data_IF_038107054481
#
_entry.id   IF_038107054481
#
_cell.length_a   1.000
_cell.length_b   1.000
_cell.length_c   1.000
_cell.angle_alpha   90.00
_cell.angle_beta   90.00
_cell.angle_gamma   90.00
#
_symmetry.space_group_name_H-M   'P 1'
#
loop_
_entity.id
_entity.type
_entity.pdbx_description
1 polymer ?
#
# COMPACT_ATOMS: atom_id res chain seq x y z
N UNK A 1 1.06 22.72 31.04
CA UNK A 1 1.02 22.86 29.61
C UNK A 1 0.23 24.05 28.95
N UNK A 2 0.74 24.76 27.97
CA UNK A 2 -0.25 25.64 27.66
C UNK A 2 -1.05 24.90 26.29
N UNK A 3 -1.82 24.74 25.12
CA UNK A 3 -2.32 24.29 24.16
C UNK A 3 -1.14 23.94 23.77
N UNK A 4 -0.21 24.86 23.05
CA UNK A 4 1.00 24.98 22.39
C UNK A 4 1.55 23.39 22.49
N UNK A 5 1.79 23.02 23.49
CA UNK A 5 2.91 22.11 23.96
C UNK A 5 2.19 20.51 24.09
N UNK A 6 1.07 20.55 23.59
CA UNK A 6 0.24 19.06 22.93
C UNK A 6 0.88 18.53 22.11
N UNK A 7 0.76 16.92 21.93
CA UNK A 7 0.79 16.42 20.64
C UNK A 7 -0.11 16.33 19.72
N UNK A 8 0.23 16.47 18.21
CA UNK A 8 -1.11 17.23 17.56
C UNK A 8 -1.68 15.92 17.18
N UNK A 9 -1.56 14.44 17.50
CA UNK A 9 -2.69 13.51 17.40
C UNK A 9 -3.20 13.35 19.13
N UNK A 10 -3.32 14.23 20.29
CA UNK A 10 -3.23 13.80 21.35
C UNK A 10 -4.87 13.32 21.39
N UNK A 11 -4.90 11.81 21.92
CA UNK A 11 -6.02 11.28 21.92
C UNK A 11 -6.48 10.44 20.87
N UNK A 12 -6.02 10.49 19.44
CA UNK A 12 -6.42 9.91 18.31
C UNK A 12 -6.42 8.19 18.12
N UNK A 13 -7.31 7.35 18.05
CA UNK A 13 -7.63 6.04 18.08
C UNK A 13 -6.82 5.54 17.26
N UNK A 14 -5.68 4.92 16.98
CA UNK A 14 -5.13 4.13 15.96
C UNK A 14 -5.04 2.64 16.29
N UNK A 15 -5.98 1.82 15.20
CA UNK A 15 -5.58 0.72 15.21
C UNK A 15 -4.43 0.28 14.45
N UNK A 16 -3.30 -1.00 14.45
CA UNK A 16 -1.97 -1.16 14.40
C UNK A 16 -1.99 -2.59 13.54
N UNK A 17 -1.82 -2.11 12.23
CA UNK A 17 -1.43 -3.70 11.12
C UNK A 17 -0.30 -5.08 12.24
N UNK A 18 -1.12 -6.09 12.45
CA UNK A 18 -0.28 -6.84 13.09
C UNK A 18 0.82 -7.51 12.44
N UNK A 19 1.51 -7.12 11.79
CA UNK A 19 3.21 -7.01 11.44
C UNK A 19 4.25 -6.36 12.16
N UNK A 20 3.65 -4.88 12.89
CA UNK A 20 4.73 -4.27 13.84
C UNK A 20 4.34 -4.29 15.46
N UNK A 21 5.59 -4.05 15.93
CA UNK A 21 5.29 -4.77 17.24
C UNK A 21 5.61 -3.04 18.25
N UNK A 22 4.17 -3.48 19.02
CA UNK A 22 3.26 -2.38 20.33
C UNK A 22 3.77 -3.17 21.30
N UNK A 23 4.89 -2.33 22.12
CA UNK A 23 5.00 -2.96 23.50
C UNK A 23 4.24 -3.66 24.59
N UNK A 24 4.63 -4.31 24.77
CA UNK A 24 2.87 -5.33 25.59
C UNK A 24 2.07 -6.01 24.85
N UNK A 25 2.40 -6.04 23.78
CA UNK A 25 1.05 -6.46 22.82
C UNK A 25 1.84 -7.98 21.96
N UNK A 26 1.43 -8.89 21.77
CA UNK A 26 1.84 -9.96 20.99
C UNK A 26 1.85 -9.46 19.18
N UNK A 27 2.72 -10.01 18.55
CA UNK A 27 2.65 -9.53 16.84
C UNK A 27 2.70 -11.07 16.45
N UNK A 28 1.46 -11.72 15.98
CA UNK A 28 1.53 -12.85 15.31
C UNK A 28 1.92 -12.83 13.77
N UNK A 29 1.59 -11.59 13.20
CA UNK A 29 1.68 -11.59 11.81
C UNK A 29 0.94 -12.51 11.05
N UNK A 30 -0.55 -12.43 11.43
CA UNK A 30 -1.31 -13.15 10.53
C UNK A 30 -1.03 -14.90 10.86
N UNK A 31 -0.41 -15.52 11.55
CA UNK A 31 0.17 -16.71 11.45
C UNK A 31 -0.47 -17.17 13.05
N UNK A 32 -1.06 -18.73 12.50
CA UNK A 32 -1.08 -19.37 13.74
C UNK A 32 -0.23 -20.23 14.12
N UNK A 33 1.14 -19.78 13.81
CA UNK A 33 2.31 -20.88 14.47
C UNK A 33 3.46 -19.45 15.35
N UNK A 34 2.36 -18.28 14.77
CA UNK A 34 3.38 -17.44 15.36
C UNK A 34 3.58 -17.58 17.16
N UNK A 35 4.85 -16.89 17.64
CA UNK A 35 5.10 -16.61 19.33
C UNK A 35 3.85 -15.87 19.56
N UNK A 36 3.51 -15.92 20.65
CA UNK A 36 2.35 -14.75 20.79
C UNK A 36 2.80 -14.38 22.23
N UNK A 37 4.42 -14.07 22.64
CA UNK A 37 4.63 -13.41 23.77
C UNK A 37 4.68 -11.52 23.74
N UNK A 38 4.18 -10.95 24.48
CA UNK A 38 4.31 -9.71 24.28
C UNK A 38 5.31 -9.25 23.92
N UNK A 39 5.65 -8.03 22.96
CA UNK A 39 7.03 -7.33 22.50
C UNK A 39 7.27 -6.68 23.42
N UNK A 40 8.81 -6.89 23.73
CA UNK A 40 9.65 -6.05 24.81
C UNK A 40 9.66 -4.34 24.09
N UNK A 41 9.47 -4.05 22.86
CA UNK A 41 9.77 -2.63 22.52
C UNK A 41 8.71 -2.53 21.30
N UNK A 42 8.45 -1.37 20.96
CA UNK A 42 7.47 -0.60 19.74
C UNK A 42 8.56 -0.57 18.74
N UNK A 43 7.87 -0.86 17.51
CA UNK A 43 8.66 -0.36 16.35
C UNK A 43 9.06 1.13 16.23
N UNK A 44 9.53 1.80 15.62
CA UNK A 44 10.89 2.90 15.29
C UNK A 44 9.26 3.49 14.79
N UNK A 45 8.10 3.19 13.52
CA UNK A 45 6.99 3.92 13.23
C UNK A 45 5.82 3.53 14.08
N UNK A 46 6.14 2.64 15.06
CA UNK A 46 5.12 2.90 16.13
C UNK A 46 5.13 3.70 17.35
N UNK A 47 6.45 3.71 17.50
CA UNK A 47 7.15 4.62 18.55
C UNK A 47 6.69 6.32 18.21
N UNK A 48 7.01 6.43 16.67
CA UNK A 48 6.22 7.73 16.07
C UNK A 48 4.69 8.07 16.29
N UNK A 49 4.30 7.18 16.12
CA UNK A 49 2.91 7.05 16.55
C UNK A 49 2.38 7.77 18.02
N UNK A 50 2.79 7.16 18.90
CA UNK A 50 2.79 7.28 20.37
C UNK A 50 3.03 8.68 20.55
N UNK A 51 4.55 9.01 20.18
CA UNK A 51 5.10 10.24 20.63
C UNK A 51 4.31 11.57 19.90
N UNK A 52 3.58 10.99 19.01
CA UNK A 52 2.68 12.29 18.22
C UNK A 52 1.37 12.31 18.88
N UNK A 53 1.24 11.62 20.38
CA UNK A 53 -0.21 11.31 20.80
C UNK A 53 -1.48 10.37 20.43
N UNK A 54 -1.07 9.60 19.45
CA UNK A 54 -1.79 8.24 19.27
C UNK A 54 -1.80 7.52 20.10
N UNK A 55 -3.22 6.77 20.21
CA UNK A 55 -3.63 5.96 21.17
C UNK A 55 -3.95 4.17 20.44
N UNK A 56 -3.05 3.29 20.81
CA UNK A 56 -3.00 1.89 19.94
C UNK A 56 -4.70 1.34 20.88
N UNK A 57 -5.37 1.05 19.58
CA UNK A 57 -6.51 0.41 19.89
C UNK A 57 -6.37 -1.00 19.60
N UNK A 58 -5.52 -1.49 19.28
CA UNK A 58 -5.45 -2.95 19.06
C UNK A 58 -4.75 -3.61 17.48
N UNK A 59 -4.85 -4.40 17.58
CA UNK A 59 -3.92 -5.10 16.10
C UNK A 59 -5.03 -5.53 14.69
N UNK A 60 -4.64 -4.79 13.55
CA UNK A 60 -5.79 -5.17 12.23
C UNK A 60 -5.42 -6.56 12.06
N UNK A 61 -6.67 -7.26 11.23
CA UNK A 61 -6.02 -8.51 10.56
C UNK A 61 -5.23 -7.95 9.12
N UNK A 62 -4.73 -8.85 9.36
CA UNK A 62 -3.39 -9.25 8.22
C UNK A 62 -3.55 -10.47 7.08
N UNK A 63 -3.33 -10.70 5.89
CA UNK A 63 -2.55 -12.41 5.77
C UNK A 63 -1.12 -12.19 6.32
N UNK A 64 -1.44 -13.90 6.17
CA UNK A 64 0.09 -14.13 6.83
C UNK A 64 1.66 -13.73 6.72
N UNK A 65 2.17 -13.25 7.50
CA UNK A 65 2.93 -12.61 6.98
C UNK A 65 2.86 -11.44 6.25
N UNK A 66 1.96 -11.43 5.65
CA UNK A 66 1.71 -9.75 4.58
C UNK A 66 1.56 -10.54 3.03
N UNK A 67 1.91 -11.72 2.83
CA UNK A 67 2.40 -12.24 1.71
C UNK A 67 1.04 -11.94 -0.05
N UNK A 68 -0.47 -12.36 0.61
CA UNK A 68 -1.62 -12.16 0.18
C UNK A 68 -2.13 -11.01 -0.04
N UNK A 69 -2.79 -10.40 -1.27
CA UNK A 69 -3.56 -8.87 -1.01
C UNK A 69 -4.85 -9.22 -0.46
N UNK A 70 -5.63 -9.77 0.24
CA UNK A 70 -6.70 -10.58 1.14
C UNK A 70 -6.24 -11.14 1.92
N UNK A 71 -7.49 -11.26 3.54
CA UNK A 71 -7.36 -12.26 4.30
C UNK A 71 -8.35 -13.25 4.42
N UNK A 72 -8.32 -14.50 4.35
CA UNK A 72 -8.86 -15.63 4.78
C UNK A 72 -8.35 -16.52 5.37
N UNK A 73 -7.86 -16.18 6.42
CA UNK A 73 -6.75 -17.36 7.22
C UNK A 73 -7.64 -17.95 7.97
N UNK A 74 -7.21 -19.07 8.18
CA UNK A 74 -7.24 -20.13 9.32
C UNK A 74 -6.98 -18.85 11.01
N UNK A 75 -5.97 -18.08 10.92
CA UNK A 75 -5.76 -17.65 12.29
C UNK A 75 -6.52 -16.86 13.08
N UNK A 76 -6.85 -15.84 11.81
CA UNK A 76 -7.72 -14.58 11.93
C UNK A 76 -9.13 -14.70 11.41
N UNK A 77 -9.79 -15.50 10.52
CA UNK A 77 -11.16 -15.49 10.02
C UNK A 77 -11.03 -14.61 8.73
N UNK A 78 -12.12 -14.32 7.83
CA UNK A 78 -11.97 -13.66 6.79
C UNK A 78 -12.66 -12.43 7.28
N UNK A 79 -11.65 -11.23 6.30
CA UNK A 79 -12.18 -9.95 6.51
C UNK A 79 -13.14 -9.12 5.47
N UNK A 80 -13.95 -8.80 5.34
CA UNK A 80 -15.01 -8.72 4.48
C UNK A 80 -15.33 -7.06 4.26
N UNK A 81 -15.57 -6.95 2.85
CA UNK A 81 -15.73 -5.48 2.66
C UNK A 81 -17.09 -4.79 2.82
N UNK A 82 -16.83 -3.38 3.72
CA UNK A 82 -18.36 -3.12 4.25
C UNK A 82 -18.95 -2.45 3.33
N UNK A 83 -18.36 -2.22 2.11
CA UNK A 83 -18.62 -2.12 0.73
C UNK A 83 -20.02 -3.33 0.52
N UNK A 84 -19.59 -4.53 0.21
CA UNK A 84 -20.73 -5.65 0.38
C UNK A 84 -19.70 -7.20 1.00
N UNK A 85 -20.08 -7.05 1.99
CA UNK A 85 -19.73 -8.25 2.84
C UNK A 85 -19.15 -10.01 1.93
N UNK A 86 -19.83 -10.15 0.90
CA UNK A 86 -19.44 -11.37 -0.09
C UNK A 86 -18.13 -11.13 -0.80
N UNK A 87 -17.54 -10.05 -0.26
CA UNK A 87 -16.32 -9.70 -1.25
C UNK A 87 -14.80 -9.37 -0.14
N UNK A 88 -13.83 -9.12 -0.98
CA UNK A 88 -12.95 -8.91 0.08
C UNK A 88 -12.32 -7.77 0.33
N UNK A 89 -11.81 -7.21 1.36
CA UNK A 89 -11.28 -5.82 1.22
C UNK A 89 -10.27 -5.12 1.40
N UNK A 90 -9.42 -6.18 -0.39
CA UNK A 90 -8.47 -6.42 0.01
C UNK A 90 -7.33 -6.74 1.15
N UNK A 91 -6.43 -6.39 0.52
CA UNK A 91 -5.17 -6.74 1.61
C UNK A 91 -3.57 -6.34 0.89
N UNK A 92 -2.63 -7.16 1.89
CA UNK A 92 -2.44 -7.50 3.23
C UNK A 92 -2.61 -6.16 4.06
N UNK A 93 -3.30 -5.53 4.30
CA UNK A 93 -3.65 -4.55 5.60
C UNK A 93 -5.45 -4.53 5.71
N UNK A 94 -5.78 -5.76 5.41
CA UNK A 94 -7.27 -5.95 5.39
C UNK A 94 -7.96 -5.52 6.30
N UNK A 95 -7.74 -5.23 7.56
CA UNK A 95 -8.51 -5.10 8.56
C UNK A 95 -8.23 -3.44 9.29
N UNK A 96 -6.96 -2.81 8.05
CA UNK A 96 -6.88 -1.51 8.34
C UNK A 96 -7.99 -0.60 7.24
N UNK A 97 -8.39 -1.23 6.32
CA UNK A 97 -9.11 -0.86 5.28
C UNK A 97 -10.27 -0.61 6.33
N UNK A 98 -10.77 -1.96 6.31
CA UNK A 98 -12.24 -2.18 7.61
C UNK A 98 -12.75 -1.37 8.16
N UNK A 99 -11.76 -1.27 9.25
CA UNK A 99 -11.76 -0.33 10.42
C UNK A 99 -12.12 1.19 10.17
N UNK A 100 -11.33 1.58 9.15
CA UNK A 100 -11.33 2.96 8.35
C UNK A 100 -12.90 3.31 7.91
N UNK A 101 -13.49 2.33 6.63
CA UNK A 101 -14.28 2.20 5.97
C UNK A 101 -15.69 2.06 6.94
N UNK A 102 -15.72 1.22 7.85
CA UNK A 102 -16.58 1.13 8.38
C UNK A 102 -16.90 2.08 10.04
N UNK A 103 -15.68 2.88 10.26
CA UNK A 103 -15.91 3.91 10.81
C UNK A 103 -15.65 3.73 12.24
N UNK A 104 -14.70 2.76 12.91
CA UNK A 104 -14.43 2.16 13.55
C UNK A 104 -13.39 3.44 14.25
N UNK A 105 -12.18 3.51 13.41
CA UNK A 105 -11.52 4.56 13.42
C UNK A 105 -11.04 5.70 12.23
N UNK A 106 -10.43 6.60 13.01
CA UNK A 106 -10.23 8.35 11.48
C UNK A 106 -9.64 7.13 10.63
N UNK A 107 -8.34 6.92 10.84
CA UNK A 107 -7.12 6.15 10.00
C UNK A 107 -6.28 4.88 10.62
N UNK A 108 -5.87 4.17 10.23
CA UNK A 108 -5.42 2.78 10.61
C UNK A 108 -3.46 2.88 9.84
N UNK A 109 -2.95 2.48 10.62
CA UNK A 109 -1.51 2.29 10.23
C UNK A 109 -1.52 0.93 9.32
N UNK A 110 -0.72 1.19 8.24
CA UNK A 110 -1.03 0.01 7.05
C UNK A 110 0.55 -0.07 6.77
N UNK A 111 0.97 -1.62 5.96
CA UNK A 111 2.61 -1.40 4.83
C UNK A 111 2.07 -1.53 3.96
N UNK A 112 3.14 -1.22 3.08
CA UNK A 112 2.97 -1.75 1.06
C UNK A 112 3.71 -2.55 0.94
N UNK A 113 4.32 -3.65 0.84
CA UNK A 113 5.07 -4.39 -0.14
C UNK A 113 4.93 -4.46 -1.29
N UNK A 114 3.53 -4.78 -1.96
CA UNK A 114 3.60 -4.70 -3.34
C UNK A 114 2.14 -4.19 -3.73
N UNK A 115 1.47 -3.47 -2.67
CA UNK A 115 0.38 -2.55 -3.06
C UNK A 115 -0.65 -2.55 -1.97
N UNK A 116 -0.48 -3.29 -0.27
CA UNK A 116 -1.00 -3.38 0.77
C UNK A 116 -1.44 -2.16 1.33
N UNK A 117 -1.06 -1.04 1.12
CA UNK A 117 -1.88 0.15 1.15
C UNK A 117 -3.14 0.44 0.32
N UNK A 118 -2.74 0.74 -0.68
CA UNK A 118 -3.16 0.97 -1.63
C UNK A 118 -4.59 0.27 -2.20
N UNK A 119 -4.29 -1.85 -2.40
CA UNK A 119 -5.11 -2.23 -2.51
C UNK A 119 -6.23 -1.91 -1.69
N UNK A 120 -6.41 -2.61 -0.10
CA UNK A 120 -7.02 -1.89 0.53
C UNK A 120 -8.11 -0.52 0.62
N UNK A 121 -7.23 0.31 0.59
CA UNK A 121 -8.11 1.96 0.34
C UNK A 121 -8.55 1.82 -1.10
N UNK A 122 -8.27 1.50 -2.64
CA UNK A 122 -8.97 1.24 -3.64
C UNK A 122 -10.43 0.24 -3.39
N UNK A 123 -10.02 -0.85 -2.33
CA UNK A 123 -11.78 -2.10 -2.33
C UNK A 123 -12.79 -1.17 -1.39
N UNK A 124 -12.18 -0.30 -0.23
CA UNK A 124 -12.94 -0.19 0.86
C UNK A 124 -13.19 1.56 0.72
N UNK A 125 -12.41 2.24 -0.56
CA UNK A 125 -13.50 3.95 -0.61
C UNK A 125 -12.24 4.61 0.18
N UNK A 126 -11.36 4.32 0.06
CA UNK A 126 -10.30 5.10 1.03
C UNK A 126 -8.84 5.91 0.30
N UNK A 127 -8.51 6.95 1.00
CA UNK A 127 -7.19 7.44 0.92
C UNK A 127 -5.58 6.18 1.48
N UNK A 128 -4.79 5.92 0.36
CA UNK A 128 -3.72 5.70 0.84
C UNK A 128 -2.59 5.47 0.18
N UNK A 129 -2.05 5.82 0.68
CA UNK A 129 -0.10 6.63 0.08
C UNK A 129 0.61 5.80 0.14
N UNK A 130 1.59 4.86 -0.52
CA UNK A 130 2.53 4.26 -0.14
C UNK A 130 3.67 5.63 -0.47
N UNK A 131 4.17 6.05 0.69
CA UNK A 131 5.78 6.89 0.61
C UNK A 131 6.48 6.59 -0.20
N UNK A 132 7.77 7.28 -0.98
CA UNK A 132 8.74 6.84 -1.13
C UNK A 132 9.84 5.47 -0.02
N UNK A 133 10.44 4.83 -0.86
CA UNK A 133 11.23 4.26 -0.26
C UNK A 133 12.35 4.84 0.59
N UNK A 134 12.35 4.84 1.61
CA UNK A 134 13.36 5.39 2.85
C UNK A 134 13.14 6.76 3.97
N UNK A 135 11.38 7.06 2.92
CA UNK A 135 10.83 8.13 3.16
C UNK A 135 10.47 8.13 4.91
N UNK A 136 9.69 6.82 5.47
CA UNK A 136 9.57 6.25 6.51
C UNK A 136 10.19 5.04 6.55
N UNK A 137 11.01 4.98 7.93
CA UNK A 137 12.31 4.52 8.46
C UNK A 137 11.51 3.34 9.57
N UNK A 138 12.31 1.81 9.38
CA UNK A 138 11.65 0.86 10.67
C UNK A 138 12.95 0.43 11.04
N UNK A 139 13.22 -0.28 11.43
CA UNK A 139 14.03 -0.84 12.26
C UNK A 139 14.99 -1.72 11.05
N UNK A 140 14.38 -2.50 10.72
CA UNK A 140 14.54 -3.27 9.48
C UNK A 140 14.16 -2.55 8.02
N UNK A 141 14.87 -2.65 7.13
CA UNK A 141 14.24 -2.54 5.79
C UNK A 141 13.54 -3.55 5.71
N UNK A 142 12.17 -3.30 5.00
CA UNK A 142 11.17 -4.69 4.78
C UNK A 142 11.60 -5.16 3.34
N UNK A 143 11.54 -6.10 3.24
CA UNK A 143 12.12 -6.93 1.64
C UNK A 143 12.78 -5.97 0.90
N UNK A 144 14.30 -5.83 1.62
CA UNK A 144 15.09 -5.41 0.70
C UNK A 144 14.65 -3.58 -0.20
N UNK A 145 13.28 -3.08 1.02
CA UNK A 145 13.18 -1.82 0.45
C UNK A 145 11.63 -2.06 -0.31
N UNK A 146 11.28 -3.19 -0.52
CA UNK A 146 9.66 -2.75 -1.44
C UNK A 146 8.88 -2.63 -0.38
N UNK A 147 9.32 -2.74 1.32
CA UNK A 147 7.79 -2.42 2.01
C UNK A 147 8.36 -1.04 2.66
N UNK A 148 7.16 -0.68 2.66
CA UNK A 148 7.19 0.84 3.17
C UNK A 148 6.01 1.11 4.17
N UNK A 149 6.13 1.55 4.91
CA UNK A 149 4.70 2.08 6.34
C UNK A 149 4.33 3.38 5.48
N UNK A 150 3.09 3.27 6.09
CA UNK A 150 2.22 4.69 6.17
C UNK A 150 0.73 4.23 6.96
N UNK A 151 -0.52 5.03 6.21
CA UNK A 151 -1.59 5.00 6.73
C UNK A 151 -2.81 5.14 5.61
N UNK A 152 -3.87 4.24 5.54
CA UNK A 152 -5.18 4.58 5.34
C UNK A 152 -5.99 5.99 5.95
N UNK A 153 -6.29 6.14 5.17
CA UNK A 153 -7.54 7.10 5.74
C UNK A 153 -8.64 7.85 4.76
N UNK A 154 -9.68 8.62 5.31
CA UNK A 154 -10.76 8.83 4.42
C UNK A 154 -10.43 10.30 3.70
N UNK A 155 -9.46 10.98 4.04
CA UNK A 155 -9.13 12.44 3.32
C UNK A 155 -7.73 12.20 3.00
N UNK A 156 -7.57 13.42 2.43
CA UNK A 156 -6.14 13.89 1.74
C UNK A 156 -5.44 14.22 2.88
N UNK A 157 -5.99 15.25 3.91
CA UNK A 157 -5.05 15.56 4.65
C UNK A 157 -5.54 15.38 5.72
N UNK A 158 -5.96 14.25 6.08
CA UNK A 158 -5.11 13.27 7.23
C UNK A 158 -4.45 12.67 6.53
N UNK A 159 -3.84 12.07 5.33
CA UNK A 159 -2.82 11.33 5.02
C UNK A 159 -1.45 12.53 5.17
N UNK A 160 -1.65 13.78 4.89
CA UNK A 160 -0.29 14.42 4.52
C UNK A 160 -0.26 14.87 6.45
N UNK A 161 -1.38 14.81 6.90
CA UNK A 161 -0.88 15.62 8.53
C UNK A 161 -0.30 14.34 9.14
N UNK A 162 -0.65 12.69 8.58
CA UNK A 162 0.12 11.49 9.37
C UNK A 162 1.36 11.57 8.71
N UNK A 163 1.92 11.56 7.35
CA UNK A 163 3.00 11.58 6.90
C UNK A 163 3.82 12.83 7.61
N UNK A 164 3.56 13.91 8.17
CA UNK A 164 4.24 14.93 8.60
C UNK A 164 4.82 14.39 9.63
N UNK A 165 4.20 13.30 10.55
CA UNK A 165 4.76 12.60 11.67
C UNK A 165 5.80 11.37 11.38
N UNK A 166 5.41 11.11 10.57
CA UNK A 166 6.10 9.81 9.85
C UNK A 166 7.21 10.01 9.20
N UNK A 167 7.68 11.08 8.79
CA UNK A 167 8.41 11.38 7.41
C UNK A 167 9.71 12.31 8.08
N UNK A 168 9.98 11.69 9.27
CA UNK A 168 11.66 11.96 10.17
C UNK A 168 12.77 11.24 9.67
N UNK A 169 13.70 12.48 9.61
CA UNK A 169 15.06 12.12 9.38
C UNK A 169 15.30 11.02 10.67
N UNK A 170 16.11 9.96 10.59
CA UNK A 170 16.30 9.09 11.53
C UNK A 170 18.06 8.67 11.00
N UNK A 171 18.98 9.42 11.95
CA UNK A 171 20.31 8.88 11.88
C UNK A 171 20.74 7.31 11.81
N UNK A 172 19.76 6.96 12.33
CA UNK A 172 19.75 4.35 12.59
C UNK A 172 19.78 4.37 11.14
N UNK A 173 18.80 4.70 10.90
CA UNK A 173 18.36 4.20 9.25
C UNK A 173 19.48 4.27 8.07
N UNK A 174 19.62 2.83 7.48
CA UNK A 174 20.48 2.52 6.14
C UNK A 174 20.18 3.78 5.44
N UNK A 175 18.97 3.82 4.94
CA UNK A 175 18.44 5.12 4.04
C UNK A 175 17.76 6.07 4.92
N UNK A 176 18.09 7.17 4.85
CA UNK A 176 17.55 8.23 5.19
C UNK A 176 17.51 9.57 5.01
N UNK A 177 16.68 9.97 3.96
CA UNK A 177 16.71 11.31 3.45
C UNK A 177 17.01 12.32 4.75
N UNK A 178 17.63 13.68 4.27
CA UNK A 178 17.07 15.00 5.25
C UNK A 178 15.43 15.07 5.43
N UNK A 179 15.30 15.56 6.75
CA UNK A 179 13.67 15.87 6.84
C UNK A 179 13.01 16.95 5.48
N UNK A 180 11.31 16.43 5.35
CA UNK A 180 11.58 17.30 4.74
C UNK A 180 11.32 18.99 4.62
N UNK A 181 11.76 19.87 3.82
CA UNK A 181 11.83 21.36 3.88
C UNK A 181 10.76 21.81 4.37
N UNK A 182 9.60 21.44 3.70
CA UNK A 182 8.13 22.00 4.05
C UNK A 182 7.25 20.83 4.47
N UNK A 183 6.17 21.08 5.71
CA UNK A 183 5.15 19.94 5.73
C UNK A 183 4.83 19.70 4.47
N UNK A 184 3.91 18.27 4.42
CA UNK A 184 2.96 18.06 3.77
C UNK A 184 1.86 18.44 3.88
N UNK A 185 1.43 19.20 5.22
CA UNK A 185 -0.22 19.58 5.11
C UNK A 185 0.35 21.16 4.47
N UNK A 186 1.45 21.61 4.70
CA UNK A 186 1.37 22.57 3.85
C UNK A 186 1.49 22.81 2.43
N UNK A 187 1.87 21.52 1.80
CA UNK A 187 1.87 21.60 0.60
C UNK A 187 0.31 21.64 -0.20
N UNK A 188 -0.64 21.76 0.79
CA UNK A 188 -2.05 21.36 0.45
C UNK A 188 -2.55 22.81 0.42
N UNK A 189 -1.73 23.67 0.62
CA UNK A 189 -2.65 25.11 1.30
C UNK A 189 -2.39 25.76 -1.02
N UNK A 190 -1.72 24.70 -1.29
CA UNK A 190 -1.53 25.33 -2.48
C UNK A 190 -2.37 25.11 -3.53
N UNK A 191 -3.45 26.17 -4.32
CA UNK A 191 -4.75 25.88 -4.44
C UNK A 191 -4.68 25.04 -5.66
N UNK A 192 -3.78 25.55 -6.59
CA UNK A 192 -3.08 24.55 -8.26
C UNK A 192 -2.29 23.65 -8.41
N UNK A 193 -2.23 23.11 -9.04
CA UNK A 193 -1.31 22.35 -9.77
C UNK A 193 -0.38 23.43 -10.39
N UNK A 194 0.90 22.68 -10.69
CA UNK A 194 1.67 23.04 -10.85
C UNK A 194 1.50 23.41 -12.66
N UNK A 195 1.22 24.34 -12.90
CA UNK A 195 1.26 24.89 -14.77
C UNK A 195 2.39 23.62 -15.34
N UNK A 196 1.12 23.28 -16.53
CA UNK A 196 2.27 22.35 -17.51
C UNK A 196 2.25 20.84 -16.87
N UNK A 197 2.10 20.34 -15.86
CA UNK A 197 2.47 19.21 -15.40
C UNK A 197 1.66 17.90 -16.22
N UNK A 198 2.90 17.40 -16.89
CA UNK A 198 2.74 16.28 -17.99
C UNK A 198 2.07 15.32 -17.04
N UNK A 199 1.39 14.44 -17.88
CA UNK A 199 0.10 13.41 -17.32
C UNK A 199 0.54 12.12 -18.06
N UNK A 200 1.23 11.17 -17.70
CA UNK A 200 1.39 10.14 -18.42
C UNK A 200 0.21 8.98 -17.69
N UNK A 201 -0.53 8.22 -18.90
CA UNK A 201 -1.50 7.20 -18.41
C UNK A 201 -0.84 5.43 -18.82
N UNK A 202 -1.29 4.74 -18.04
CA UNK A 202 -1.44 3.38 -18.08
C UNK A 202 -2.65 2.77 -18.09
N UNK A 203 -3.02 2.31 -18.73
CA UNK A 203 -4.38 1.17 -18.38
C UNK A 203 -4.08 0.05 -18.86
N UNK A 204 -3.14 -0.36 -19.96
CA UNK A 204 -2.93 -1.88 -20.50
C UNK A 204 -2.31 -2.57 -19.53
N UNK A 205 -2.36 -3.83 -18.79
CA UNK A 205 -1.90 -4.64 -17.65
C UNK A 205 -0.52 -4.42 -18.26
N UNK A 206 0.02 -4.64 -17.03
CA UNK A 206 2.06 -4.53 -17.63
C UNK A 206 1.94 -6.41 -17.76
N UNK A 207 0.99 -7.17 -17.19
CA UNK A 207 1.06 -8.48 -17.76
C UNK A 207 -0.17 -8.65 -18.58
N UNK A 208 0.26 -9.18 -20.05
CA UNK A 208 -0.98 -9.34 -21.03
C UNK A 208 -1.74 -10.44 -20.78
N UNK A 209 -1.74 -11.38 -19.69
CA UNK A 209 -2.76 -12.43 -19.30
C UNK A 209 -3.84 -11.48 -18.34
N UNK A 210 -3.61 -10.51 -18.22
CA UNK A 210 -4.70 -10.07 -17.28
C UNK A 210 -5.24 -9.04 -18.00
N UNK A 211 -6.56 -9.42 -17.63
CA UNK A 211 -7.25 -8.41 -18.46
C UNK A 211 -7.99 -7.19 -17.36
N UNK A 212 -7.94 -6.19 -17.89
CA UNK A 212 -8.60 -4.73 -16.61
C UNK A 212 -10.23 -4.82 -16.96
N UNK A 213 -10.53 -4.77 -15.97
CA UNK A 213 -12.06 -4.62 -16.06
C UNK A 213 -12.57 -3.10 -16.37
N UNK A 214 -13.44 -2.75 -17.25
CA UNK A 214 -14.19 -1.67 -17.68
C UNK A 214 -14.12 -0.50 -16.89
N UNK A 215 -15.09 -1.02 -15.79
CA UNK A 215 -14.77 0.21 -13.79
C UNK A 215 -13.43 0.37 -14.21
N UNK A 216 -12.44 0.15 -13.77
CA UNK A 216 -11.11 0.58 -13.72
C UNK A 216 -10.38 1.13 -14.15
N UNK A 217 -11.04 1.11 -16.19
CA UNK A 217 -10.23 2.27 -17.00
C UNK A 217 -11.44 3.42 -16.68
N UNK A 218 -12.96 3.17 -16.38
CA UNK A 218 -14.05 4.08 -15.92
C UNK A 218 -13.21 5.34 -15.31
N UNK A 219 -12.76 4.79 -14.34
CA UNK A 219 -12.07 5.42 -13.23
C UNK A 219 -11.12 6.41 -13.74
N UNK A 220 -10.00 6.04 -14.65
CA UNK A 220 -8.95 6.32 -15.13
C UNK A 220 -9.50 7.70 -15.74
N UNK A 221 -10.22 7.28 -16.39
CA UNK A 221 -10.56 8.27 -17.25
C UNK A 221 -11.52 9.61 -16.59
N UNK A 222 -12.15 9.67 -15.64
CA UNK A 222 -12.76 10.26 -14.92
C UNK A 222 -11.61 11.20 -14.17
N UNK A 223 -10.44 10.34 -13.67
CA UNK A 223 -9.14 11.58 -12.98
C UNK A 223 -8.55 12.07 -13.99
N UNK A 224 -8.38 11.23 -15.45
CA UNK A 224 -7.76 12.29 -16.22
C UNK A 224 -8.59 13.63 -16.95
N UNK A 225 -10.00 13.46 -16.66
CA UNK A 225 -10.60 14.82 -17.46
C UNK A 225 -11.16 15.28 -16.19
N UNK A 226 -10.68 15.07 -14.58
CA UNK A 226 -10.57 16.31 -13.93
C UNK A 226 -9.38 16.93 -13.59
N UNK A 227 -7.95 16.38 -13.79
CA UNK A 227 -6.66 16.35 -13.84
C UNK A 227 -6.57 17.59 -14.98
N UNK A 228 -6.70 17.63 -15.99
CA UNK A 228 -6.91 18.38 -17.21
C UNK A 228 -7.60 19.91 -17.15
N UNK A 229 -8.83 19.29 -16.45
CA UNK A 229 -9.75 20.54 -15.91
C UNK A 229 -8.98 21.53 -14.91
N UNK A 230 -7.81 21.00 -14.30
CA UNK A 230 -7.43 21.55 -13.35
C UNK A 230 -5.39 21.90 -14.10
N UNK A 231 -5.91 22.14 -15.43
CA UNK A 231 -4.53 22.74 -15.71
C UNK A 231 -3.42 21.69 -16.06
N UNK A 232 -3.38 20.25 -16.14
CA UNK A 232 -2.62 19.19 -16.74
C UNK A 232 -3.04 19.02 -18.33
N UNK A 233 -1.83 18.05 -18.36
CA UNK A 233 -1.49 18.30 -19.76
C UNK A 233 -1.31 16.09 -19.96
N UNK A 234 -1.90 15.53 -20.76
CA UNK A 234 -2.08 14.23 -21.01
C UNK A 234 -0.86 14.28 -21.86
N UNK A 235 -0.23 13.20 -21.38
CA UNK A 235 1.18 13.36 -22.67
C UNK A 235 1.33 11.76 -23.70
N UNK A 236 1.09 11.13 -24.55
CA UNK A 236 1.20 9.97 -25.49
C UNK A 236 2.28 9.13 -25.33
N UNK A 237 3.33 9.63 -24.01
CA UNK A 237 4.56 9.35 -23.99
C UNK A 237 4.68 7.46 -22.98
N UNK A 238 4.66 6.64 -24.04
CA UNK A 238 4.86 5.04 -23.19
C UNK A 238 5.99 5.14 -22.04
N UNK A 239 5.11 4.81 -20.99
CA UNK A 239 6.32 4.15 -19.45
C UNK A 239 7.08 3.10 -20.51
N UNK A 240 8.77 3.16 -20.04
CA UNK A 240 9.06 1.87 -20.35
C UNK A 240 9.40 0.91 -19.11
N UNK A 241 8.05 0.19 -19.46
CA UNK A 241 7.81 -1.39 -18.83
C UNK A 241 9.29 -2.42 -18.90
N UNK A 242 9.52 -2.73 -17.77
CA UNK A 242 9.88 -3.97 -18.61
C UNK A 242 9.87 -4.82 -18.53
N UNK A 243 10.39 -6.21 -19.36
CA UNK A 243 9.75 -7.32 -19.28
C UNK A 243 8.86 -7.77 -18.06
N UNK A 244 7.52 -8.58 -18.04
CA UNK A 244 6.63 -9.33 -17.18
C UNK A 244 7.56 -10.20 -16.16
N UNK A 245 8.65 -11.06 -17.21
CA UNK A 245 9.14 -12.03 -16.83
C UNK A 245 10.38 -11.14 -15.83
N UNK A 246 10.62 -10.60 -16.24
CA UNK A 246 12.14 -9.62 -15.62
C UNK A 246 11.34 -9.19 -13.87
N UNK A 247 10.45 -8.88 -14.43
CA UNK A 247 9.86 -7.88 -12.76
C UNK A 247 9.52 -9.08 -12.14
N UNK A 248 8.69 -9.88 -12.41
CA UNK A 248 8.03 -11.11 -11.51
C UNK A 248 9.40 -11.80 -10.81
N UNK A 249 10.60 -12.31 -11.55
CA UNK A 249 11.35 -12.82 -11.44
C UNK A 249 12.02 -12.00 -10.07
N UNK A 250 12.61 -10.73 -10.25
CA UNK A 250 13.43 -9.58 -9.21
C UNK A 250 12.07 -9.58 -8.13
N UNK A 251 10.94 -9.50 -8.41
CA UNK A 251 10.05 -8.87 -7.30
C UNK A 251 10.14 -10.52 -6.31
N UNK A 252 9.68 -11.84 -7.04
CA UNK A 252 9.17 -12.56 -6.44
C UNK A 252 10.49 -13.60 -5.08
N UNK A 253 11.46 -13.15 -6.06
CA UNK A 253 12.67 -13.79 -5.23
C UNK A 253 12.83 -12.92 -3.88
N UNK A 254 12.90 -11.36 -3.59
CA UNK A 254 12.46 -10.84 -2.93
C UNK A 254 11.41 -10.69 -1.68
N UNK A 255 10.17 -11.15 -2.65
CA UNK A 255 8.78 -11.07 -1.73
C UNK A 255 9.12 -12.47 -0.95
N UNK A 256 9.43 -13.56 -1.14
CA UNK A 256 9.94 -15.26 -0.79
C UNK A 256 10.25 -14.74 1.00
N UNK A 257 11.39 -13.78 0.80
CA UNK A 257 11.92 -13.26 1.96
C UNK A 257 10.81 -12.90 2.74
N UNK A 258 9.79 -12.19 2.66
CA UNK A 258 8.74 -11.53 3.77
C UNK A 258 8.04 -12.68 5.48
N UNK A 259 7.93 -13.61 4.72
CA UNK A 259 7.85 -14.38 5.83
C UNK A 259 9.16 -15.55 6.76
N UNK A 260 10.12 -15.68 6.03
CA UNK A 260 11.12 -16.62 6.43
C UNK A 260 11.88 -16.42 7.40
N UNK A 261 12.14 -14.79 8.12
CA UNK A 261 12.60 -14.16 8.56
C UNK A 261 11.67 -14.16 10.39
N UNK A 262 10.38 -14.53 10.27
CA UNK A 262 9.67 -14.12 10.96
C UNK A 262 9.84 -15.31 12.00
N UNK A 263 10.06 -15.30 13.98
CA UNK A 263 10.03 -16.15 14.65
C UNK A 263 8.85 -17.41 14.67
N UNK A 264 9.20 -18.67 14.85
CA UNK A 264 7.27 -19.26 15.23
C UNK A 264 7.57 -19.84 16.45
N UNK A 265 6.54 -20.32 17.03
CA UNK A 265 6.61 -21.10 18.06
C UNK A 265 5.94 -22.64 17.34
N UNK A 266 5.36 -22.92 16.29
CA UNK A 266 4.62 -23.85 15.57
C UNK A 266 5.06 -23.66 14.29
N UNK A 267 6.11 -24.03 13.70
CA UNK A 267 6.20 -24.03 12.37
C UNK A 267 5.25 -24.89 11.21
N UNK A 268 4.56 -25.93 11.94
CA UNK A 268 3.70 -26.88 11.18
C UNK A 268 2.45 -26.03 11.08
N UNK A 269 2.25 -25.53 11.77
CA UNK A 269 0.91 -23.83 11.67
C UNK A 269 0.80 -23.33 10.34
N UNK A 270 2.00 -22.77 10.03
CA UNK A 270 1.79 -21.73 8.82
C UNK A 270 1.11 -22.24 7.70
N UNK A 271 0.64 -21.36 6.79
CA UNK A 271 -0.10 -21.67 5.93
C UNK A 271 0.56 -21.81 4.35
N UNK A 272 0.02 -23.73 3.97
CA UNK A 272 0.64 -24.29 2.92
C UNK A 272 1.36 -23.36 1.77
N UNK A 273 0.84 -22.11 1.29
CA UNK A 273 1.78 -21.29 0.48
C UNK A 273 3.03 -20.41 1.39
N UNK A 274 2.97 -19.86 2.16
CA UNK A 274 3.95 -19.53 3.08
C UNK A 274 4.98 -20.57 3.27
N UNK A 275 4.92 -21.84 3.69
CA UNK A 275 5.83 -22.45 3.82
C UNK A 275 6.96 -22.94 2.75
N UNK A 276 6.16 -22.81 1.13
CA UNK A 276 6.38 -22.64 0.40
C UNK A 276 7.53 -21.79 -0.46
N UNK A 277 7.00 -20.73 -0.03
CA UNK A 277 7.55 -19.35 0.30
C UNK A 277 8.91 -18.87 1.19
N UNK A 278 8.55 -19.81 2.28
CA UNK A 278 9.83 -19.79 3.23
C UNK A 278 10.74 -20.91 3.07
N UNK A 279 10.45 -22.03 1.97
CA UNK A 279 11.49 -22.93 1.89
C UNK A 279 11.93 -22.39 0.54
N UNK A 280 11.34 -22.06 -0.42
CA UNK A 280 12.37 -21.35 -1.73
C UNK A 280 12.87 -20.09 -0.66
N UNK A 281 12.64 -19.08 -0.22
CA UNK A 281 13.36 -18.36 0.46
C UNK A 281 15.01 -19.09 0.76
N UNK A 282 14.97 -19.86 1.53
CA UNK A 282 16.39 -20.34 2.11
C UNK A 282 16.66 -21.48 1.15
N UNK A 283 16.25 -21.84 0.08
CA UNK A 283 17.18 -22.56 -1.11
C UNK A 283 18.19 -21.27 -1.74
N UNK A 284 17.99 -19.96 -1.68
CA UNK A 284 18.56 -18.89 -2.15
C UNK A 284 19.76 -18.69 -1.97
N UNK A 285 20.75 -19.02 -2.41
CA UNK A 285 22.36 -18.71 -2.26
C UNK A 285 22.39 -17.33 -1.79
N UNK A 286 23.35 -16.85 -1.51
CA UNK A 286 23.98 -15.32 -1.66
C UNK A 286 24.44 -14.56 -2.82
N UNK A 287 24.66 -15.34 -4.21
CA UNK A 287 25.10 -15.23 -5.28
C UNK A 287 23.78 -14.70 -5.65
N UNK A 288 22.34 -15.57 -5.94
CA UNK A 288 21.36 -15.30 -6.81
C UNK A 288 20.13 -14.30 -5.92
N UNK A 289 20.84 -14.01 -4.62
CA UNK A 289 19.72 -13.05 -4.06
C UNK A 289 21.00 -11.96 -4.00
N UNK A 290 22.07 -11.48 -4.19
CA UNK A 290 22.56 -10.30 -4.77
C UNK A 290 22.21 -9.96 -5.85
N UNK A 291 22.29 -11.09 -6.88
CA UNK A 291 21.67 -10.85 -8.17
C UNK A 291 20.01 -10.22 -8.57
N UNK A 292 19.18 -10.71 -7.55
CA UNK A 292 17.83 -10.51 -7.65
C UNK A 292 18.11 -8.91 -7.46
N UNK A 293 18.31 -8.42 -6.13
CA UNK A 293 19.09 -7.16 -6.03
C UNK A 293 19.13 -6.36 -6.56
N UNK A 294 20.49 -6.66 -7.72
CA UNK A 294 21.10 -5.99 -8.35
C UNK A 294 20.31 -5.84 -9.78
N UNK A 295 19.37 -6.68 -10.11
CA UNK A 295 18.39 -6.96 -11.06
C UNK A 295 17.20 -5.61 -10.79
N UNK A 296 16.63 -5.81 -9.82
CA UNK A 296 15.82 -4.94 -9.15
C UNK A 296 16.15 -3.36 -9.28
N UNK A 297 17.42 -3.03 -8.56
CA UNK A 297 17.93 -1.94 -9.07
C UNK A 297 18.23 -1.23 -10.43
N UNK A 298 18.41 -2.11 -11.34
CA UNK A 298 18.81 -1.99 -12.40
C UNK A 298 17.46 -2.04 -13.79
N UNK A 299 16.54 -2.67 -12.62
CA UNK A 299 15.24 -2.30 -13.62
C UNK A 299 14.13 -0.78 -12.83
N UNK A 300 14.54 -0.65 -11.49
CA UNK A 300 14.22 0.39 -11.02
C UNK A 300 14.75 1.84 -11.29
N UNK A 301 15.81 2.01 -12.04
CA UNK A 301 16.37 2.74 -13.00
C UNK A 301 16.14 3.03 -13.78
N UNK A 302 15.92 1.98 -15.06
CA UNK A 302 15.36 2.18 -16.17
C UNK A 302 13.74 2.74 -16.18
N UNK A 303 13.25 2.14 -15.36
CA UNK A 303 11.28 3.16 -15.57
C UNK A 303 11.64 4.57 -14.67
N UNK A 304 12.39 4.91 -13.68
CA UNK A 304 12.22 5.79 -12.99
C UNK A 304 13.12 7.28 -13.81
N UNK A 305 14.07 6.67 -14.72
CA UNK A 305 15.13 7.63 -15.96
C UNK A 305 14.00 7.66 -16.82
N UNK A 306 13.06 6.48 -17.50
CA UNK A 306 12.12 6.68 -18.51
C UNK A 306 10.65 7.35 -17.68
N UNK A 307 10.45 7.75 -16.37
CA UNK A 307 9.83 8.32 -15.93
C UNK A 307 9.94 9.96 -15.64
N UNK A 308 11.36 9.98 -15.65
CA UNK A 308 11.01 11.18 -15.42
C UNK A 308 11.48 12.07 -16.91
N UNK A 309 12.05 11.64 -17.82
CA UNK A 309 11.57 11.98 -18.99
C UNK A 309 10.35 12.45 -19.89
N UNK A 310 9.56 11.56 -19.13
CA UNK A 310 7.86 11.42 -20.25
C UNK A 310 7.08 12.39 -19.24
N UNK A 311 6.91 11.84 -17.86
CA UNK A 311 6.12 12.92 -17.08
C UNK A 311 6.01 13.27 -15.65
N UNK A 312 5.65 13.98 -15.47
CA UNK A 312 5.36 14.56 -13.92
C UNK A 312 5.01 13.64 -13.00
N UNK A 313 3.83 13.30 -13.45
CA UNK A 313 2.57 12.44 -12.82
C UNK A 313 2.22 11.17 -13.36
N UNK A 314 2.04 9.93 -13.29
CA UNK A 314 1.49 8.91 -14.10
C UNK A 314 -0.05 8.27 -13.23
N UNK A 315 -0.63 8.34 -14.22
CA UNK A 315 -1.94 7.69 -13.65
C UNK A 315 -2.30 6.68 -13.98
N UNK A 316 -2.69 5.68 -13.44
CA UNK A 316 -3.28 4.04 -13.53
C UNK A 316 -4.48 3.49 -12.49
N UNK A 317 -5.29 2.58 -13.10
CA UNK A 317 -5.82 2.01 -11.99
C UNK A 317 -5.24 1.68 -10.97
N UNK A 318 -5.79 1.58 -9.59
CA UNK A 318 -4.86 0.47 -8.76
C UNK A 318 -5.23 -1.17 -8.97
N UNK A 319 -6.21 -1.46 -9.01
CA UNK A 319 -6.33 -3.07 -9.37
C UNK A 319 -6.35 -3.01 -10.79
N UNK A 320 -6.56 -3.99 -11.25
CA UNK A 320 -7.03 -4.89 -12.49
C UNK A 320 -8.54 -5.13 -12.76
N UNK A 321 -9.28 -5.14 -11.15
CA UNK A 321 -10.44 -5.83 -11.23
C UNK A 321 -11.28 -5.36 -9.91
N UNK A 322 -12.48 -5.28 -10.06
CA UNK A 322 -13.20 -5.35 -8.97
C UNK A 322 -13.00 -5.65 -7.49
N UNK A 323 -13.17 -5.82 -6.21
CA UNK A 323 -12.75 -6.71 -5.33
C UNK A 323 -13.78 -7.93 -5.55
N UNK A 324 -12.99 -8.90 -5.42
CA UNK A 324 -13.28 -10.34 -5.45
C UNK A 324 -14.29 -10.67 -4.86
N UNK A 325 -15.17 -12.15 -4.97
CA UNK A 325 -15.75 -12.49 -4.28
C UNK A 325 -14.86 -13.61 -3.21
N UNK A 326 -15.29 -13.39 -1.68
CA UNK A 326 -14.67 -14.06 -0.69
C UNK A 326 -14.74 -15.46 -1.20
N UNK A 327 -13.49 -16.03 -1.29
CA UNK A 327 -13.61 -17.48 -1.73
C UNK A 327 -12.76 -17.71 -3.26
N UNK A 328 -12.77 -16.47 -3.41
CA UNK A 328 -12.78 -17.25 -5.13
C UNK A 328 -10.86 -17.08 -5.57
N UNK A 329 -10.35 -16.25 -4.29
CA UNK A 329 -8.96 -16.29 -4.59
C UNK A 329 -8.20 -17.46 -4.18
N UNK A 330 -9.40 -18.38 -3.41
CA UNK A 330 -8.56 -19.67 -2.82
C UNK A 330 -8.71 -20.34 -3.74
N UNK A 331 -9.25 -20.72 -4.87
CA UNK A 331 -9.29 -21.49 -5.78
C UNK A 331 -8.63 -22.37 -6.60
N UNK A 332 -8.28 -23.59 -6.37
CA UNK A 332 -7.30 -24.44 -6.03
C UNK A 332 -6.07 -24.45 -5.34
N UNK A 333 -6.17 -24.05 -4.58
CA UNK A 333 -5.51 -24.35 -2.95
C UNK A 333 -4.84 -25.05 -2.84
N UNK A 334 -5.91 -26.37 -3.15
CA UNK A 334 -5.90 -27.90 -2.62
C UNK A 334 -4.53 -28.66 -3.50
N UNK A 335 -4.71 -28.14 -4.52
CA UNK A 335 -4.02 -29.02 -5.63
C UNK A 335 -2.57 -27.70 -5.46
N UNK A 336 -2.95 -26.56 -6.14
CA UNK A 336 -1.51 -25.91 -5.66
C UNK A 336 -1.43 -24.99 -4.43
N UNK A 337 -0.62 -25.17 -3.58
CA UNK A 337 -0.52 -24.06 -2.48
C UNK A 337 -0.23 -22.36 -2.87
N UNK A 338 0.58 -22.67 -3.87
CA UNK A 338 0.56 -21.26 -4.87
C UNK A 338 -0.80 -20.16 -4.97
N UNK A 339 -1.83 -21.36 -5.58
CA UNK A 339 -2.88 -21.13 -6.14
C UNK A 339 -3.27 -19.10 -5.95
N UNK A 340 -3.87 -19.14 -4.53
CA UNK A 340 -3.86 -17.87 -4.01
C UNK A 340 -3.20 -16.49 -4.17
N UNK A 341 -1.94 -17.17 -4.67
CA UNK A 341 -1.23 -15.74 -4.80
C UNK A 341 -1.34 -15.53 -6.76
N UNK A 342 -1.09 -16.61 -7.43
CA UNK A 342 -1.39 -16.66 -8.68
C UNK A 342 -2.93 -15.52 -9.18
N UNK A 343 -4.04 -16.54 -8.24
CA UNK A 343 -5.22 -15.69 -8.44
C UNK A 343 -5.55 -14.55 -8.29
N UNK A 344 -4.62 -13.58 -7.11
CA UNK A 344 -4.57 -12.25 -6.58
C UNK A 344 -3.78 -11.37 -7.31
N UNK A 345 -3.27 -11.97 -8.76
CA UNK A 345 -2.34 -10.94 -8.99
C UNK A 345 -2.26 -9.70 -9.87
N UNK A 346 -4.61 -9.88 -10.44
CA UNK A 346 -4.83 -8.71 -10.73
C UNK A 346 -5.45 -7.62 -9.95
N UNK A 347 -5.34 -8.18 -8.72
CA UNK A 347 -5.08 -7.13 -7.56
C UNK A 347 -3.90 -6.04 -7.58
N UNK A 348 -2.85 -6.55 -7.74
CA UNK A 348 -1.18 -5.84 -7.01
C UNK A 348 -0.63 -6.06 -8.62
N UNK A 349 -1.11 -5.88 -10.31
CA UNK A 349 -0.19 -5.86 -11.14
C UNK A 349 0.01 -4.43 -11.47
N UNK A 350 -1.16 -3.72 -11.36
CA UNK A 350 -0.39 -1.74 -11.16
C UNK A 350 0.54 -1.38 -10.10
N UNK A 351 0.66 -2.14 -8.98
CA UNK A 351 0.73 -1.60 -7.74
C UNK A 351 2.98 -1.99 -7.65
N UNK A 352 2.77 -3.10 -7.35
CA UNK A 352 3.67 -3.73 -7.32
C UNK A 352 5.33 -3.14 -7.88
N UNK A 353 4.73 -2.65 -9.14
CA UNK A 353 5.95 -1.95 -9.95
C UNK A 353 6.61 -1.07 -8.94
N UNK A 354 6.00 -0.08 -8.19
CA UNK A 354 6.09 0.98 -7.42
C UNK A 354 7.04 1.08 -6.18
N UNK A 355 6.58 -0.47 -5.79
CA UNK A 355 7.41 -1.17 -4.77
C UNK A 355 8.82 -0.84 -5.11
N UNK A 356 8.95 -1.90 -6.70
CA UNK A 356 10.43 -2.43 -7.05
C UNK A 356 11.13 -0.68 -7.53
N UNK A 357 10.31 0.36 -7.73
CA UNK A 357 10.98 1.72 -8.28
C UNK A 357 11.30 2.43 -6.94
N UNK A 358 10.48 2.56 -5.65
CA UNK A 358 10.19 3.10 -4.89
C UNK A 358 9.81 4.32 -4.93
N UNK A 359 9.26 4.54 -6.00
CA UNK A 359 8.60 5.63 -6.23
C UNK A 359 7.56 5.66 -5.40
N UNK A 360 6.77 6.81 -4.82
CA UNK A 360 5.69 7.20 -4.34
C UNK A 360 4.81 6.96 -5.02
N UNK A 361 3.42 6.74 -4.57
CA UNK A 361 2.38 6.15 -5.06
C UNK A 361 0.80 5.96 -4.23
N UNK A 362 0.03 6.82 -4.52
CA UNK A 362 -1.33 7.22 -3.33
C UNK A 362 -2.70 6.73 -4.72
N UNK A 363 -3.06 5.76 -3.94
CA UNK A 363 -4.67 5.37 -4.31
C UNK A 363 -6.13 6.36 -3.70
N UNK A 364 -6.49 6.77 -4.32
CA UNK A 364 -7.68 7.75 -4.13
C UNK A 364 -9.19 7.04 -5.14
N UNK A 365 -10.21 7.12 -4.38
CA UNK A 365 -11.20 6.49 -4.72
C UNK A 365 -12.29 7.27 -5.50
N UNK A 366 -11.76 8.14 -6.63
CA UNK A 366 -12.63 8.84 -7.68
C UNK A 366 -13.44 8.34 -8.07
N UNK A 367 -14.25 7.16 -8.33
CA UNK A 367 -15.30 6.64 -8.91
C UNK A 367 -15.93 5.39 -8.22
N UNK A 368 -17.01 5.51 -8.33
CA UNK A 368 -18.04 4.14 -7.73
C UNK A 368 -18.54 3.39 -9.20
N UNK A 369 -18.62 1.89 -9.37
CA UNK A 369 -19.01 1.80 -10.29
C UNK A 369 -20.70 1.33 -9.95
N UNK A 370 -21.09 1.67 -10.96
CA UNK A 370 -23.04 2.30 -11.22
C UNK A 370 -23.21 0.64 -11.03
N UNK A 371 -22.87 -0.61 -11.58
CA UNK A 371 -23.54 -1.21 -11.16
C UNK A 371 -23.76 -2.20 -9.79
N UNK A 372 -22.40 -2.17 -9.27
CA UNK A 372 -22.05 -2.70 -8.30
C UNK A 372 -22.17 -1.90 -6.91
N UNK A 373 -21.82 -0.58 -6.62
CA UNK A 373 -21.97 0.09 -6.25
C UNK A 373 -20.51 -0.12 -5.28
N UNK A 374 -19.96 -0.40 -5.99
CA UNK A 374 -18.12 -0.72 -5.32
C UNK A 374 -17.28 0.64 -5.29
N UNK A 375 -16.52 1.09 -4.16
CA UNK A 375 -15.89 2.38 -4.51
C UNK A 375 -14.62 1.84 -6.06
N UNK A 376 -13.82 2.66 -6.48
CA UNK A 376 -12.69 2.17 -7.53
C UNK A 376 -12.30 3.49 -7.37
N UNK A 377 -10.97 2.59 -6.80
CA UNK A 377 -9.20 3.62 -6.80
C UNK A 377 -8.48 3.57 -7.70
N UNK A 378 -8.41 4.95 -8.49
CA UNK A 378 -7.25 5.41 -9.00
C UNK A 378 -5.46 5.55 -8.66
N UNK A 379 -4.67 4.81 -8.88
CA UNK A 379 -3.17 5.08 -8.76
C UNK A 379 -2.92 6.47 -9.13
N UNK A 380 -1.84 7.10 -8.70
CA UNK A 380 -1.31 8.42 -9.14
C UNK A 380 0.29 8.13 -8.43
N UNK A 381 0.82 8.08 -9.50
CA UNK A 381 2.89 8.19 -9.37
C UNK A 381 3.63 9.17 -9.77
N UNK A 382 3.92 9.84 -8.45
CA UNK A 382 5.05 10.68 -9.40
C UNK A 382 6.27 10.09 -9.08
N UNK A 383 7.19 11.27 -8.97
CA UNK A 383 9.25 11.18 -8.70
C UNK A 383 9.18 10.90 -7.40
N UNK A 384 10.40 10.15 -7.45
CA UNK A 384 11.10 9.83 -5.57
C UNK A 384 10.87 11.38 -5.08
N UNK A 385 10.48 10.96 -4.12
CA UNK A 385 10.48 12.70 -3.02
C UNK A 385 9.27 13.45 -3.37
N UNK A 386 8.55 13.30 -4.39
CA UNK A 386 7.32 13.93 -4.72
C UNK A 386 6.16 13.68 -4.48
N UNK A 387 5.93 13.72 -2.91
CA UNK A 387 4.72 13.18 -2.01
C UNK A 387 3.79 14.66 -1.97
N UNK A 388 4.60 15.80 -2.32
CA UNK A 388 4.20 16.89 -2.16
C UNK A 388 2.89 17.32 -3.54
N UNK A 389 3.72 16.67 -4.59
CA UNK A 389 2.76 16.41 -6.07
C UNK A 389 2.03 15.54 -5.90
N UNK A 390 1.99 14.80 -4.92
CA UNK A 390 0.92 13.22 -5.00
C UNK A 390 -0.77 13.99 -4.38
N UNK A 391 0.27 14.74 -3.05
CA UNK A 391 -0.70 14.90 -2.21
C UNK A 391 -2.00 16.21 -2.74
N UNK A 392 -0.95 17.38 -3.68
CA UNK A 392 -1.96 18.24 -4.19
C UNK A 392 -2.84 17.94 -5.12
N UNK A 393 -2.39 16.70 -5.87
CA UNK A 393 -2.99 15.94 -7.39
C UNK A 393 -4.33 15.19 -6.55
N UNK A 394 -4.33 14.32 -5.65
CA UNK A 394 -5.23 13.76 -4.77
C UNK A 394 -5.88 14.43 -4.25
N UNK A 395 -5.52 16.11 -3.48
CA UNK A 395 -6.13 16.81 -3.28
C UNK A 395 -7.48 17.89 -4.23
N UNK A 396 -7.21 17.93 -5.23
CA UNK A 396 -7.77 18.16 -7.03
C UNK A 396 -8.98 17.48 -7.04
N UNK A 397 -8.30 16.39 -6.78
CA UNK A 397 -9.44 15.16 -7.35
C UNK A 397 -10.48 15.07 -6.26
N UNK A 398 -10.05 15.04 -4.75
CA UNK A 398 -11.13 14.88 -3.52
C UNK A 398 -12.17 16.16 -3.29
N UNK A 399 -11.72 17.63 -3.90
CA UNK A 399 -12.36 18.91 -3.92
C UNK A 399 -13.17 18.40 -5.08
N UNK A 400 -12.73 18.09 -6.40
CA UNK A 400 -13.56 17.83 -7.14
C UNK A 400 -14.89 16.84 -7.46
N UNK A 401 -14.41 15.42 -6.96
CA UNK A 401 -15.02 14.66 -6.73
C UNK A 401 -15.28 13.85 -5.02
N UNK A 402 -15.34 14.08 -4.27
CA UNK A 402 -15.82 14.52 -2.67
C UNK A 402 -16.47 13.15 -2.51
N UNK A 403 -15.57 12.00 -1.83
CA UNK A 403 -15.60 10.66 -1.66
C UNK A 403 -15.94 10.67 0.28
N UNK A 404 -15.01 11.36 0.74
CA UNK A 404 -14.70 11.63 2.08
C UNK A 404 -16.60 11.21 3.16
N UNK A 405 -17.59 11.89 2.31
CA UNK A 405 -18.54 11.67 3.12
C UNK A 405 -19.54 10.18 2.02
N UNK A 406 -18.98 9.81 1.57
CA UNK A 406 -19.38 8.66 1.53
C UNK A 406 -19.11 7.41 2.44
N UNK A 407 -20.45 6.72 2.87
CA UNK A 407 -20.34 5.40 3.75
C UNK A 407 -20.55 4.30 2.79
N UNK A 408 -19.97 3.08 3.84
CA UNK A 408 -20.49 2.10 3.58
C UNK A 408 -21.43 1.36 3.89
N UNK A 409 -22.58 0.25 3.32
CA UNK A 409 -24.07 0.18 4.05
C UNK A 409 -23.73 -0.54 5.45
N UNK A 410 -22.70 -1.37 5.65
CA UNK A 410 -22.01 -1.68 6.89
C UNK A 410 -20.89 -1.02 7.48
N UNK A 411 -21.44 -0.14 8.65
CA UNK A 411 -20.52 0.47 9.46
C UNK A 411 -21.09 0.81 10.93
#
# INVERSE_FOLDING_TARGET
SSAKDLPPFLGVPLPVKDLLDVAGWPTTHGSAGADRAPAAASDPVVRRFLDAGFIPLGKTTTSEFGTLPFTESPALGISRNPWDPERTPGGSSSGAGVAVAAGMAPLAHAEDGGGSIRIPASCNGLVGLKPTRGLVTNEVVGLEGLATSGVVTRSVADTAAVLDVLARHDPGAWWSPPAPHRSFTAALRAEDLPAGLRIGVLTDSPVDAIAVDPACVAAVDVTLRALEAAGGHVVATPLPLPPADELLTAFTTLWNLGGAGVPLADPDRVEPHNRVLRDAARAVDSWAYAEAVHRAQRLSRRVVEGFLAGFDLLVTPTMACLPPRVGALRAGTDEDPLAALWNSYPLGVFTSLFNVTGQPAISVPVHHDDATGLPVGVQLVAAPWREDLLLRAARTLELTRPWARRRPPVG
#
